data_IF_216174680969
#
_entry.id   IF_216174680969
#
_cell.length_a   1.000
_cell.length_b   1.000
_cell.length_c   1.000
_cell.angle_alpha   90.00
_cell.angle_beta   90.00
_cell.angle_gamma   90.00
#
_symmetry.space_group_name_H-M   'P 1'
#
loop_
_entity.id
_entity.type
_entity.pdbx_description
1 polymer ?
#
# COMPACT_ATOMS: atom_id res chain seq x y z
N UNK A 1 -26.57 39.72 52.20
CA UNK A 1 -25.35 40.22 51.76
C UNK A 1 -24.39 39.23 51.76
N UNK A 2 -23.89 38.82 50.94
CA UNK A 2 -22.42 38.44 50.95
C UNK A 2 -21.89 38.57 51.43
N UNK A 3 -20.51 37.64 52.30
CA UNK A 3 -19.54 38.25 52.57
C UNK A 3 -18.29 38.32 51.73
N UNK A 4 -17.00 39.22 51.74
CA UNK A 4 -15.84 38.87 50.90
C UNK A 4 -15.45 37.50 50.71
N UNK A 5 -14.68 37.50 49.42
CA UNK A 5 -14.69 35.74 49.82
C UNK A 5 -13.41 35.26 50.65
N UNK A 6 -12.36 37.21 50.61
CA UNK A 6 -11.29 36.91 51.91
C UNK A 6 -11.41 37.18 53.26
N UNK A 7 -12.60 37.11 53.32
CA UNK A 7 -13.70 37.39 54.92
C UNK A 7 -13.88 36.14 55.55
N UNK A 8 -14.46 35.19 54.55
CA UNK A 8 -14.97 33.77 54.64
C UNK A 8 -13.89 32.93 55.07
N UNK A 9 -12.67 33.44 54.37
CA UNK A 9 -11.10 32.59 54.07
C UNK A 9 -10.07 33.30 54.66
N UNK A 10 -10.01 33.67 55.71
CA UNK A 10 -8.69 34.85 56.33
C UNK A 10 -7.68 34.09 56.48
N UNK A 11 -7.25 33.01 56.24
CA UNK A 11 -6.02 32.00 56.45
C UNK A 11 -5.52 31.74 55.08
N UNK A 12 -5.88 32.01 54.50
CA UNK A 12 -5.86 31.04 52.86
C UNK A 12 -4.85 32.46 52.32
N UNK A 13 -3.55 31.63 52.03
CA UNK A 13 -2.21 32.55 51.28
C UNK A 13 -2.41 32.47 49.79
N UNK A 14 -2.89 33.19 49.52
CA UNK A 14 -2.78 33.30 47.85
C UNK A 14 -1.91 34.41 47.27
N UNK A 15 -1.52 33.55 45.97
CA UNK A 15 -0.52 34.71 45.06
C UNK A 15 -1.38 36.28 44.62
N UNK A 16 -0.55 37.38 44.86
CA UNK A 16 -0.96 38.46 44.32
C UNK A 16 -2.09 38.39 43.55
N UNK A 17 -1.99 38.47 42.20
CA UNK A 17 -2.56 38.21 41.01
C UNK A 17 -4.05 37.18 41.31
N UNK A 18 -4.28 36.07 41.87
CA UNK A 18 -4.94 35.63 42.73
C UNK A 18 -5.67 36.37 43.71
N UNK A 19 -5.30 37.02 44.44
CA UNK A 19 -5.79 37.81 44.98
C UNK A 19 -6.59 39.23 44.80
N UNK A 20 -5.94 39.70 43.84
CA UNK A 20 -6.75 40.69 43.17
C UNK A 20 -8.43 40.22 42.54
N UNK A 21 -7.86 39.39 41.55
CA UNK A 21 -9.36 38.44 40.98
C UNK A 21 -10.44 38.26 42.34
N UNK A 22 -9.64 37.90 42.91
CA UNK A 22 -11.29 37.04 44.08
C UNK A 22 -10.86 38.27 45.42
N UNK A 23 -10.81 39.43 45.32
CA UNK A 23 -10.66 40.61 46.25
C UNK A 23 -12.01 40.94 46.00
N UNK A 24 -13.22 41.34 44.79
CA UNK A 24 -14.12 41.46 44.35
C UNK A 24 -15.06 40.74 44.65
N UNK A 25 -15.05 39.73 44.90
CA UNK A 25 -15.64 38.81 44.99
C UNK A 25 -17.03 38.22 46.13
N UNK A 26 -17.86 37.76 46.16
CA UNK A 26 -18.59 37.85 46.96
C UNK A 26 -19.23 36.25 47.33
N UNK A 27 -18.87 35.78 48.77
CA UNK A 27 -19.61 34.50 49.14
C UNK A 27 -21.00 34.73 49.83
N UNK A 28 -21.78 33.61 48.60
CA UNK A 28 -23.26 34.32 48.98
C UNK A 28 -23.91 33.09 49.98
N UNK A 29 -22.99 31.67 50.01
CA UNK A 29 -23.50 30.62 50.36
C UNK A 29 -22.44 29.42 50.57
N UNK A 30 -22.09 28.98 51.63
CA UNK A 30 -20.96 27.91 51.68
C UNK A 30 -22.11 27.01 52.10
N UNK A 31 -22.38 25.37 52.04
CA UNK A 31 -23.55 24.37 51.92
C UNK A 31 -22.40 23.58 51.93
N UNK A 32 -22.60 22.70 52.89
CA UNK A 32 -22.10 21.02 53.46
C UNK A 32 -22.74 19.94 53.15
N UNK A 33 -22.54 18.62 52.45
CA UNK A 33 -23.43 17.64 52.59
C UNK A 33 -23.34 16.97 54.15
N UNK A 34 -24.83 16.39 54.83
CA UNK A 34 -24.56 15.76 56.44
C UNK A 34 -23.39 15.13 56.67
N UNK A 35 -23.23 14.35 55.31
CA UNK A 35 -21.66 13.48 55.80
C UNK A 35 -20.33 13.90 55.58
N UNK A 36 -20.58 15.39 55.08
CA UNK A 36 -19.47 16.38 54.99
C UNK A 36 -18.45 16.04 54.05
N UNK A 37 -18.46 14.97 53.09
CA UNK A 37 -18.24 14.71 52.21
C UNK A 37 -17.73 15.86 50.70
N UNK A 38 -18.68 16.77 50.35
CA UNK A 38 -18.45 18.24 49.81
C UNK A 38 -18.77 18.82 50.11
N UNK A 39 -17.88 20.06 50.08
CA UNK A 39 -18.11 21.54 50.40
C UNK A 39 -18.36 22.81 49.12
N UNK A 40 -19.61 23.09 48.90
CA UNK A 40 -19.85 23.91 47.56
C UNK A 40 -19.98 25.90 47.99
N UNK A 41 -18.96 26.19 47.17
CA UNK A 41 -19.02 27.80 47.69
C UNK A 41 -19.85 28.24 46.63
N UNK A 42 -21.33 29.12 46.78
CA UNK A 42 -21.74 29.76 45.65
C UNK A 42 -20.95 31.32 46.09
N UNK A 43 -20.26 31.56 44.96
CA UNK A 43 -19.08 32.68 44.70
C UNK A 43 -20.61 33.83 43.62
N UNK A 44 -20.34 34.81 43.86
CA UNK A 44 -20.67 35.58 43.26
C UNK A 44 -19.88 37.29 42.36
N UNK A 45 -19.94 36.85 41.27
CA UNK A 45 -18.30 38.02 40.77
C UNK A 45 -19.02 39.23 39.52
N UNK A 46 -18.63 40.49 39.74
CA UNK A 46 -19.27 40.88 38.78
C UNK A 46 -18.05 40.94 37.60
N UNK A 47 -16.83 40.40 37.34
CA UNK A 47 -16.19 40.24 36.33
C UNK A 47 -15.80 38.77 36.36
N UNK A 48 -15.67 38.60 34.82
CA UNK A 48 -15.31 37.05 34.60
C UNK A 48 -13.73 36.16 35.50
N UNK A 49 -13.86 35.45 35.66
CA UNK A 49 -12.70 34.21 36.41
C UNK A 49 -12.76 33.50 35.47
N UNK A 50 -11.70 32.84 35.27
CA UNK A 50 -11.30 31.90 34.35
C UNK A 50 -11.81 30.96 35.21
N UNK A 51 -11.95 29.21 34.83
CA UNK A 51 -11.97 27.98 35.13
C UNK A 51 -10.60 27.44 35.77
N UNK A 52 -9.93 27.82 35.37
CA UNK A 52 -8.30 27.47 35.59
C UNK A 52 -8.16 28.19 36.96
N UNK A 53 -8.55 29.20 36.85
CA UNK A 53 -8.02 30.21 38.32
C UNK A 53 -9.11 29.79 39.39
N UNK A 54 -9.99 29.54 39.34
CA UNK A 54 -11.17 29.09 39.69
C UNK A 54 -10.96 27.83 40.46
N UNK A 55 -10.02 26.41 39.44
CA UNK A 55 -9.83 25.21 40.22
C UNK A 55 -8.29 25.24 40.76
N UNK A 56 -7.99 26.47 40.72
CA UNK A 56 -6.46 26.46 41.38
C UNK A 56 -7.15 27.07 42.93
N UNK A 57 -8.36 28.05 43.10
CA UNK A 57 -8.32 28.20 44.21
C UNK A 57 -8.82 26.71 45.02
N UNK A 58 -9.86 26.34 44.22
CA UNK A 58 -10.56 24.90 44.69
C UNK A 58 -8.93 23.98 45.55
N UNK A 59 -8.23 24.31 44.35
CA UNK A 59 -6.80 23.25 44.99
C UNK A 59 -6.51 24.08 46.34
N UNK A 60 -6.36 25.19 46.16
CA UNK A 60 -5.47 25.66 47.35
C UNK A 60 -6.29 25.64 48.56
N UNK A 61 -7.69 25.58 48.80
CA UNK A 61 -8.58 25.72 49.64
C UNK A 61 -8.56 23.98 50.49
N UNK A 62 -8.51 23.69 49.55
CA UNK A 62 -8.00 21.93 50.17
C UNK A 62 -6.74 21.46 50.82
N UNK A 63 -5.67 22.07 50.00
CA UNK A 63 -4.34 21.79 50.69
C UNK A 63 -4.34 22.88 51.68
N UNK A 64 -4.23 23.87 51.94
CA UNK A 64 -4.60 25.04 53.52
C UNK A 64 -5.18 24.89 54.30
N UNK A 65 -6.34 24.57 54.21
CA UNK A 65 -7.64 24.42 54.84
C UNK A 65 -8.00 22.92 55.38
N UNK A 66 -8.00 22.11 54.67
CA UNK A 66 -8.77 20.65 54.50
C UNK A 66 -7.69 19.73 54.20
N UNK A 67 -6.62 19.61 54.53
CA UNK A 67 -5.35 19.10 54.06
C UNK A 67 -5.74 17.39 54.88
N UNK A 68 -6.32 16.93 55.66
CA UNK A 68 -6.49 16.03 56.54
C UNK A 68 -7.74 15.50 56.13
N UNK A 69 -9.03 15.80 56.08
CA UNK A 69 -9.94 16.06 55.77
C UNK A 69 -10.68 15.55 54.36
N UNK A 70 -11.25 14.16 53.93
CA UNK A 70 -11.50 13.96 52.79
C UNK A 70 -12.87 14.78 52.13
N UNK A 71 -12.77 16.23 52.27
CA UNK A 71 -13.45 17.12 51.88
C UNK A 71 -13.28 17.36 50.20
N UNK A 72 -14.08 17.26 49.26
CA UNK A 72 -14.38 17.64 47.88
C UNK A 72 -14.56 19.19 47.74
N UNK A 73 -13.76 20.30 47.54
CA UNK A 73 -14.35 22.33 47.16
C UNK A 73 -14.77 21.91 45.49
N UNK A 74 -15.75 22.92 45.73
CA UNK A 74 -16.40 22.87 44.75
C UNK A 74 -16.81 24.53 44.58
N UNK A 75 -16.13 25.30 43.71
CA UNK A 75 -16.84 26.68 44.04
C UNK A 75 -17.97 26.93 42.73
N UNK A 76 -19.08 27.22 42.75
CA UNK A 76 -20.11 27.65 42.04
C UNK A 76 -19.86 28.93 41.54
N UNK A 77 -19.59 29.30 40.40
CA UNK A 77 -19.68 31.27 40.09
C UNK A 77 -20.85 30.99 39.61
N UNK A 78 -21.33 32.74 40.17
CA UNK A 78 -22.51 33.13 39.28
C UNK A 78 -21.58 34.63 38.96
N UNK A 79 -21.55 34.87 37.46
CA UNK A 79 -21.43 36.19 37.32
C UNK A 79 -22.31 37.08 36.80
N UNK A 80 -22.22 38.37 37.88
CA UNK A 80 -23.50 39.46 36.97
C UNK A 80 -22.34 40.51 35.84
N UNK A 81 -22.42 40.36 35.02
CA UNK A 81 -21.46 41.03 34.53
C UNK A 81 -22.50 42.44 34.12
N UNK A 82 -21.49 43.44 33.60
CA UNK A 82 -22.18 44.62 32.69
C UNK A 82 -22.93 44.69 31.54
N UNK A 83 -24.03 45.54 31.17
CA UNK A 83 -24.58 45.39 29.82
C UNK A 83 -23.87 45.15 28.85
N UNK A 84 -21.85 45.69 28.74
CA UNK A 84 -21.41 46.12 27.39
C UNK A 84 -20.64 44.19 27.37
N UNK A 85 -21.22 42.90 27.56
CA UNK A 85 -21.07 41.73 27.84
C UNK A 85 -21.71 41.20 26.96
N UNK A 86 -21.54 41.42 25.48
CA UNK A 86 -22.46 40.69 24.43
C UNK A 86 -21.97 39.31 24.31
N UNK A 87 -22.94 38.38 24.11
CA UNK A 87 -22.94 37.38 24.13
C UNK A 87 -21.58 36.49 22.97
N UNK A 88 -21.14 37.29 22.13
CA UNK A 88 -20.10 37.37 21.26
C UNK A 88 -18.55 37.23 22.01
N UNK A 89 -18.62 38.94 22.64
CA UNK A 89 -16.85 38.94 23.48
C UNK A 89 -17.39 37.62 24.80
N UNK A 90 -17.86 37.79 25.51
CA UNK A 90 -17.94 36.51 26.01
C UNK A 90 -17.81 35.54 25.66
N UNK A 91 -18.27 35.18 25.07
CA UNK A 91 -17.67 33.60 24.16
C UNK A 91 -15.84 33.74 23.91
N UNK A 92 -15.76 34.97 23.09
CA UNK A 92 -14.37 35.21 23.00
C UNK A 92 -13.42 34.88 24.33
N UNK A 93 -13.97 35.90 24.94
CA UNK A 93 -13.12 36.32 26.59
C UNK A 93 -12.88 34.72 27.21
N UNK A 94 -14.42 33.98 27.19
CA UNK A 94 -14.20 33.02 27.76
C UNK A 94 -13.87 31.24 27.57
N UNK A 95 -13.79 31.30 25.74
CA UNK A 95 -13.53 30.23 25.28
C UNK A 95 -12.74 29.77 25.99
N UNK A 96 -12.00 29.72 26.02
CA UNK A 96 -10.78 29.25 27.05
C UNK A 96 -11.08 28.36 27.92
N UNK A 97 -11.94 28.97 28.97
CA UNK A 97 -12.85 28.37 30.13
C UNK A 97 -13.71 27.16 29.48
N UNK A 98 -14.45 27.49 28.74
CA UNK A 98 -15.31 26.87 28.29
C UNK A 98 -14.85 25.59 27.79
N UNK A 99 -13.94 25.55 27.19
CA UNK A 99 -12.73 24.21 26.30
C UNK A 99 -11.97 23.56 27.44
N UNK A 100 -11.78 24.23 28.47
CA UNK A 100 -11.23 23.44 29.74
C UNK A 100 -12.28 22.62 30.72
N UNK A 101 -13.65 23.26 30.70
CA UNK A 101 -14.39 22.61 31.40
C UNK A 101 -14.77 21.37 30.48
N UNK A 102 -15.17 21.61 29.14
CA UNK A 102 -15.43 20.47 28.40
C UNK A 102 -13.93 19.13 28.25
N UNK A 103 -12.83 19.66 27.95
CA UNK A 103 -11.64 18.50 28.42
C UNK A 103 -12.02 17.72 29.33
N UNK A 104 -12.11 18.50 30.19
CA UNK A 104 -12.23 17.37 31.88
C UNK A 104 -13.58 16.50 32.04
N UNK A 105 -14.51 16.72 30.87
CA UNK A 105 -15.90 16.73 31.02
C UNK A 105 -15.79 15.34 29.69
N UNK A 106 -15.17 15.94 28.79
CA UNK A 106 -15.47 14.76 27.51
C UNK A 106 -13.96 14.96 26.41
N UNK A 107 -13.22 14.80 26.17
CA UNK A 107 -12.63 14.93 25.21
C UNK A 107 -13.09 15.05 23.76
N UNK A 108 -13.81 14.04 23.89
CA UNK A 108 -14.86 14.23 22.12
C UNK A 108 -15.42 15.85 22.11
N UNK A 109 -16.50 16.30 23.29
CA UNK A 109 -16.92 17.56 23.30
C UNK A 109 -15.93 18.63 23.16
N UNK A 110 -14.64 18.00 23.66
CA UNK A 110 -13.59 19.64 23.75
C UNK A 110 -13.35 19.54 22.05
N UNK A 111 -12.92 18.73 21.85
CA UNK A 111 -12.34 18.55 20.29
C UNK A 111 -13.69 18.81 19.11
N UNK A 112 -15.01 18.30 19.22
CA UNK A 112 -15.48 18.84 18.63
C UNK A 112 -15.99 20.58 18.89
N UNK A 113 -16.04 21.12 19.84
CA UNK A 113 -15.98 22.79 20.04
C UNK A 113 -14.78 23.10 19.98
N UNK A 114 -13.86 22.63 19.79
CA UNK A 114 -12.51 23.33 19.11
C UNK A 114 -12.53 23.39 17.88
N UNK A 115 -13.03 22.47 16.97
CA UNK A 115 -12.92 22.68 15.54
C UNK A 115 -14.16 22.83 14.90
N UNK A 116 -15.13 23.62 15.62
CA UNK A 116 -16.28 24.10 15.43
C UNK A 116 -16.51 25.80 14.77
N UNK A 117 -16.88 25.93 13.99
CA UNK A 117 -16.90 27.26 13.26
C UNK A 117 -17.98 28.10 14.35
N UNK A 118 -17.91 29.10 15.42
CA UNK A 118 -18.42 29.87 15.88
C UNK A 118 -18.88 31.14 15.68
N UNK A 119 -20.41 31.33 14.87
CA UNK A 119 -20.64 32.42 14.30
C UNK A 119 -21.93 32.87 15.10
N UNK A 120 -21.96 34.71 15.69
CA UNK A 120 -23.18 35.00 15.99
C UNK A 120 -24.26 35.66 14.98
N UNK A 121 -25.40 36.07 15.37
CA UNK A 121 -26.04 36.42 14.30
C UNK A 121 -27.17 37.10 15.43
N UNK A 122 -27.73 38.30 15.00
CA UNK A 122 -28.95 39.00 15.63
C UNK A 122 -28.84 39.33 17.17
N UNK A 123 -27.56 39.53 17.41
CA UNK A 123 -26.85 39.38 18.79
C UNK A 123 -27.53 38.46 19.96
N UNK A 124 -28.06 37.56 19.48
CA UNK A 124 -28.60 36.58 20.56
C UNK A 124 -28.40 34.92 20.35
N UNK A 125 -28.49 35.10 18.89
CA UNK A 125 -28.58 33.62 18.51
C UNK A 125 -27.03 33.53 18.12
N UNK A 126 -26.30 32.42 18.81
CA UNK A 126 -25.50 31.39 18.93
C UNK A 126 -25.20 30.22 17.96
N UNK A 127 -24.46 30.24 16.39
CA UNK A 127 -24.60 29.34 15.39
C UNK A 127 -23.20 28.78 15.92
N UNK A 128 -23.71 27.27 16.15
CA UNK A 128 -22.47 26.25 16.28
C UNK A 128 -22.35 25.46 14.66
N UNK A 129 -21.26 25.91 13.73
CA UNK A 129 -21.24 24.79 13.12
C UNK A 129 -19.90 23.36 13.34
N UNK A 130 -20.59 22.77 12.89
CA UNK A 130 -20.25 21.73 12.78
C UNK A 130 -20.04 20.39 11.75
N UNK A 131 -19.04 19.47 11.82
CA UNK A 131 -18.65 18.41 10.97
C UNK A 131 -20.17 17.59 10.91
N UNK A 132 -20.54 17.31 9.78
CA UNK A 132 -21.46 16.05 9.54
C UNK A 132 -20.65 14.49 10.01
N UNK A 133 -20.84 14.39 11.39
CA UNK A 133 -20.16 13.10 11.63
C UNK A 133 -21.13 12.34 12.58
N UNK A 134 -21.36 10.83 12.79
CA UNK A 134 -22.47 10.28 13.93
C UNK A 134 -21.99 10.22 14.94
N UNK A 135 -20.39 10.81 15.36
CA UNK A 135 -20.48 11.56 16.64
C UNK A 135 -21.29 12.38 17.10
N UNK A 136 -20.73 13.92 16.50
CA UNK A 136 -21.22 15.19 16.60
C UNK A 136 -22.83 15.44 16.31
N UNK A 137 -23.55 14.26 15.69
CA UNK A 137 -24.76 13.83 16.01
C UNK A 137 -25.37 13.49 17.26
N UNK A 138 -24.76 12.69 17.75
CA UNK A 138 -24.90 12.13 19.09
C UNK A 138 -24.50 13.14 20.07
N UNK A 139 -23.87 13.85 20.03
CA UNK A 139 -23.02 14.67 21.08
C UNK A 139 -23.24 16.29 21.02
N UNK A 140 -23.69 16.60 20.15
CA UNK A 140 -23.94 17.86 19.60
C UNK A 140 -25.11 18.72 20.66
N UNK A 141 -26.05 18.01 20.73
CA UNK A 141 -26.96 18.59 21.83
C UNK A 141 -26.34 18.60 23.11
N UNK A 142 -25.89 17.68 24.03
CA UNK A 142 -25.04 17.83 25.48
C UNK A 142 -23.93 19.72 25.54
N UNK A 143 -23.44 19.73 24.02
CA UNK A 143 -22.96 20.69 24.45
C UNK A 143 -23.70 21.74 23.75
N UNK A 144 -24.64 21.94 23.31
CA UNK A 144 -25.37 22.92 23.38
C UNK A 144 -26.57 23.38 25.06
N UNK A 145 -26.59 22.15 25.43
CA UNK A 145 -27.13 22.61 26.67
C UNK A 145 -26.61 22.69 27.63
N UNK A 146 -25.17 22.31 27.56
CA UNK A 146 -24.04 22.98 28.55
C UNK A 146 -23.49 24.43 28.15
N UNK A 147 -23.63 25.18 26.95
CA UNK A 147 -23.21 26.03 26.58
C UNK A 147 -24.59 26.93 27.24
N UNK A 148 -25.78 26.88 26.83
CA UNK A 148 -27.04 26.84 27.64
C UNK A 148 -26.79 27.28 29.06
N UNK A 149 -26.92 26.21 29.50
CA UNK A 149 -26.43 26.41 31.17
C UNK A 149 -25.83 27.25 31.44
N UNK A 150 -24.03 27.54 30.72
CA UNK A 150 -23.27 28.74 31.32
C UNK A 150 -23.30 29.66 30.58
N UNK A 151 -24.01 30.35 29.56
CA UNK A 151 -24.60 31.57 29.64
C UNK A 151 -25.73 32.11 30.12
N UNK A 152 -26.78 31.18 30.54
CA UNK A 152 -27.85 31.59 31.05
C UNK A 152 -27.79 31.44 32.32
N UNK A 153 -27.02 30.40 33.26
CA UNK A 153 -27.36 30.26 34.75
C UNK A 153 -26.11 30.91 35.04
N UNK A 154 -25.07 30.62 34.58
CA UNK A 154 -23.68 31.15 34.85
C UNK A 154 -23.29 32.59 34.72
N UNK A 155 -23.69 33.35 33.90
CA UNK A 155 -23.60 34.45 33.24
C UNK A 155 -24.54 35.49 33.41
N UNK A 156 -25.73 34.61 33.52
CA UNK A 156 -26.88 35.75 32.96
C UNK A 156 -27.38 36.71 31.54
N UNK A 157 -27.01 35.45 30.67
CA UNK A 157 -26.73 36.25 29.56
C UNK A 157 -27.73 34.93 28.06
N UNK A 158 -28.67 34.73 28.52
CA UNK A 158 -29.19 33.64 27.85
C UNK A 158 -29.32 34.05 26.18
N UNK A 159 -28.77 32.92 25.53
CA UNK A 159 -28.51 32.42 24.11
C UNK A 159 -28.71 31.57 23.35
N UNK A 160 -29.53 31.49 22.21
CA UNK A 160 -30.25 31.08 21.41
C UNK A 160 -29.35 29.79 20.71
N UNK A 161 -28.93 28.33 20.56
CA UNK A 161 -28.07 28.05 19.83
C UNK A 161 -28.64 26.96 19.13
N UNK A 162 -28.03 27.45 17.91
CA UNK A 162 -28.29 26.41 16.46
C UNK A 162 -27.05 26.00 15.69
N UNK A 163 -27.21 24.73 15.98
CA UNK A 163 -26.25 24.04 14.99
C UNK A 163 -26.58 23.64 14.00
N UNK A 164 -25.74 23.95 12.90
CA UNK A 164 -25.56 23.59 11.31
C UNK A 164 -24.21 22.47 10.89
N UNK A 165 -25.20 21.81 10.30
CA UNK A 165 -23.80 20.34 10.04
C UNK A 165 -23.25 20.87 8.52
N UNK A 166 -21.95 20.78 8.29
CA UNK A 166 -21.09 21.00 7.40
C UNK A 166 -20.50 19.43 6.94
N UNK A 167 -20.41 19.16 5.53
CA UNK A 167 -20.06 17.77 5.29
C UNK A 167 -17.98 18.21 5.70
N UNK A 168 -17.44 16.92 6.35
CA UNK A 168 -16.36 16.99 6.80
C UNK A 168 -15.21 17.06 5.53
N UNK A 169 -14.30 18.47 5.58
CA UNK A 169 -13.61 18.43 4.69
C UNK A 169 -12.52 17.27 4.30
N UNK A 170 -12.38 17.12 2.79
CA UNK A 170 -11.61 15.99 2.35
C UNK A 170 -10.51 16.02 2.95
N UNK A 171 -9.78 15.37 3.77
CA UNK A 171 -8.33 15.33 4.01
C UNK A 171 -7.69 14.68 3.29
N UNK A 172 -6.36 15.36 3.02
CA UNK A 172 -5.46 14.50 2.36
C UNK A 172 -4.94 13.52 2.83
N UNK A 173 -5.25 12.58 3.93
CA UNK A 173 -4.90 11.48 4.05
C UNK A 173 -6.37 10.26 3.78
N UNK A 174 -7.51 10.96 3.34
CA UNK A 174 -8.69 10.00 2.91
C UNK A 174 -8.01 9.65 1.34
N UNK A 175 -7.74 10.83 0.50
CA UNK A 175 -7.42 10.74 -0.40
C UNK A 175 -6.02 9.51 -0.88
N UNK A 176 -5.26 9.66 0.17
CA UNK A 176 -4.21 9.35 0.10
C UNK A 176 -4.54 7.17 0.33
N UNK A 177 -5.59 7.19 1.09
CA UNK A 177 -5.99 5.62 1.54
C UNK A 177 -6.69 5.13 0.46
N UNK A 178 -7.39 5.90 -0.23
CA UNK A 178 -8.57 5.64 -1.33
C UNK A 178 -7.59 5.49 -2.56
N UNK A 179 -6.44 5.96 -2.75
CA UNK A 179 -5.73 5.94 -4.05
C UNK A 179 -5.04 4.49 -3.86
N UNK A 180 -4.20 4.35 -2.65
CA UNK A 180 -3.51 3.25 -2.14
C UNK A 180 -4.39 1.97 -2.56
N UNK A 181 -5.98 1.78 -2.08
CA UNK A 181 -6.72 0.74 -2.36
C UNK A 181 -7.04 0.44 -3.90
N UNK A 182 -6.93 1.57 -4.49
CA UNK A 182 -7.03 1.06 -5.76
C UNK A 182 -5.66 0.83 -6.51
N UNK A 183 -4.94 1.11 -5.99
CA UNK A 183 -3.27 0.50 -6.27
C UNK A 183 -3.29 -0.76 -6.21
N UNK A 184 -3.58 -1.46 -5.05
CA UNK A 184 -3.60 -2.63 -4.45
C UNK A 184 -5.00 -2.98 -5.18
N UNK A 185 -6.32 -2.76 -5.51
CA UNK A 185 -7.12 -3.78 -6.05
C UNK A 185 -6.33 -3.84 -8.10
N UNK A 186 -6.05 -2.65 -7.94
CA UNK A 186 -5.30 -2.81 -9.33
C UNK A 186 -4.17 -4.10 -9.69
N UNK A 187 -3.12 -3.90 -8.61
CA UNK A 187 -2.12 -5.24 -8.25
C UNK A 187 -2.76 -6.80 -8.13
N UNK A 188 -3.76 -6.56 -7.49
CA UNK A 188 -4.60 -7.94 -7.41
C UNK A 188 -5.46 -7.90 -8.53
N UNK A 189 -5.65 -7.27 -9.45
CA UNK A 189 -6.09 -7.53 -10.93
C UNK A 189 -5.36 -8.28 -11.76
N UNK A 190 -3.74 -6.97 -11.73
CA UNK A 190 -3.03 -7.08 -12.74
C UNK A 190 -2.16 -8.82 -12.27
N UNK A 191 -2.22 -9.12 -11.04
CA UNK A 191 -1.59 -10.58 -10.54
C UNK A 191 -3.24 -11.65 -10.81
N UNK A 192 -4.30 -11.41 -10.58
CA UNK A 192 -5.30 -12.48 -11.35
C UNK A 192 -5.67 -12.71 -12.86
N UNK A 193 -5.40 -11.39 -13.72
CA UNK A 193 -4.97 -11.59 -14.77
C UNK A 193 -3.57 -12.67 -15.22
N UNK A 194 -2.50 -12.05 -15.02
CA UNK A 194 -1.05 -12.73 -15.32
C UNK A 194 -1.47 -14.06 -14.94
N UNK A 195 -1.76 -14.65 -13.28
CA UNK A 195 -2.14 -16.14 -12.79
C UNK A 195 -3.18 -16.94 -14.22
N UNK A 196 -3.92 -16.44 -14.34
CA UNK A 196 -5.01 -16.62 -15.49
C UNK A 196 -4.69 -17.01 -16.64
N UNK A 197 -3.61 -16.24 -17.31
CA UNK A 197 -2.98 -16.40 -18.46
C UNK A 197 -1.76 -17.55 -18.53
N UNK A 198 -1.11 -17.61 -17.36
CA UNK A 198 -0.07 -18.78 -17.04
C UNK A 198 -0.98 -19.87 -16.79
N UNK A 199 -2.55 -20.24 -16.35
CA UNK A 199 -3.17 -21.42 -16.40
C UNK A 199 -4.06 -21.82 -17.61
N UNK A 200 -4.09 -20.63 -18.30
CA UNK A 200 -4.63 -20.51 -20.11
C UNK A 200 -3.24 -20.91 -20.85
N UNK A 201 -2.41 -20.42 -20.82
CA UNK A 201 -1.16 -21.12 -21.58
C UNK A 201 -0.97 -22.83 -21.18
N UNK A 202 -0.66 -23.09 -19.88
CA UNK A 202 -0.69 -24.30 -19.16
C UNK A 202 -1.84 -25.51 -19.84
N UNK A 203 -3.07 -24.68 -19.58
CA UNK A 203 -4.34 -25.71 -20.20
C UNK A 203 -3.96 -25.84 -21.70
N UNK A 204 -3.59 -24.50 -22.72
CA UNK A 204 -2.92 -25.35 -24.01
C UNK A 204 -1.95 -26.20 -24.30
N UNK A 205 -1.13 -26.02 -23.26
CA UNK A 205 0.09 -26.74 -23.90
C UNK A 205 -0.08 -28.11 -23.06
N UNK A 206 -1.07 -28.67 -22.29
CA UNK A 206 -1.89 -29.81 -22.14
C UNK A 206 -2.40 -30.14 -22.99
N UNK A 207 -3.60 -29.52 -23.67
CA UNK A 207 -4.16 -29.72 -24.62
C UNK A 207 -3.42 -30.39 -26.05
N UNK A 208 -2.69 -30.02 -26.27
CA UNK A 208 -1.94 -29.49 -27.58
C UNK A 208 -1.24 -31.10 -27.49
N UNK A 209 -0.56 -31.60 -25.84
CA UNK A 209 0.42 -32.51 -25.63
C UNK A 209 -0.84 -33.91 -25.79
N UNK A 210 -1.97 -33.62 -25.50
CA UNK A 210 -3.34 -34.60 -25.72
C UNK A 210 -3.53 -34.94 -26.74
N UNK A 211 -4.26 -33.61 -27.62
CA UNK A 211 -4.27 -34.04 -29.28
C UNK A 211 -3.04 -34.54 -30.26
N UNK A 212 -2.30 -34.68 -29.70
CA UNK A 212 -1.33 -35.54 -30.61
C UNK A 212 -1.22 -37.16 -30.12
N UNK A 213 -1.50 -37.71 -29.04
CA UNK A 213 -1.89 -39.01 -28.21
C UNK A 213 -3.56 -39.40 -29.55
N UNK A 214 -3.80 -38.83 -29.55
CA UNK A 214 -5.19 -39.63 -30.25
C UNK A 214 -5.21 -39.85 -31.93
N UNK A 215 -4.25 -40.39 -31.93
CA UNK A 215 -4.68 -42.04 -33.46
C UNK A 215 -3.98 -43.26 -33.38
N UNK A 216 -4.79 -43.79 -31.99
CA UNK A 216 -4.93 -45.45 -32.68
C UNK A 216 -5.54 -46.11 -31.34
N UNK A 217 -6.89 -46.39 -31.92
CA UNK A 217 -7.38 -47.44 -30.76
C UNK A 217 -9.17 -46.90 -30.28
N UNK A 218 -9.83 -47.38 -31.40
CA UNK A 218 -11.22 -47.75 -31.04
C UNK A 218 -11.67 -48.86 -29.96
N UNK A 219 -13.07 -48.69 -29.18
CA UNK A 219 -13.24 -49.95 -28.35
C UNK A 219 -13.12 -50.39 -27.28
N UNK A 220 -14.37 -50.63 -26.21
CA UNK A 220 -15.30 -51.02 -26.15
C UNK A 220 -15.90 -50.19 -24.85
N UNK A 221 -17.17 -49.52 -24.56
CA UNK A 221 -18.26 -49.38 -23.72
C UNK A 221 -18.33 -50.45 -22.34
N UNK A 222 -18.40 -50.26 -21.16
CA UNK A 222 -20.13 -50.17 -20.31
C UNK A 222 -19.76 -50.32 -19.10
N UNK A 223 -20.93 -49.32 -18.61
CA UNK A 223 -21.93 -49.32 -17.17
C UNK A 223 -21.52 -48.76 -16.17
N UNK A 224 -22.25 -48.04 -15.48
CA UNK A 224 -22.85 -47.55 -13.98
C UNK A 224 -21.79 -47.54 -13.24
N UNK A 225 -21.73 -46.90 -12.23
CA UNK A 225 -22.76 -46.26 -12.12
C UNK A 225 -23.01 -45.97 -10.12
N UNK A 226 -22.47 -44.84 -9.32
CA UNK A 226 -23.17 -44.08 -8.13
C UNK A 226 -22.58 -44.84 -6.63
N UNK A 227 -21.77 -43.90 -6.23
CA UNK A 227 -21.78 -43.39 -4.24
C UNK A 227 -20.76 -44.13 -3.44
N UNK A 228 -20.35 -43.17 -2.78
CA UNK A 228 -20.43 -43.77 -1.83
C UNK A 228 -19.01 -43.61 -0.98
N UNK A 229 -18.87 -42.59 -0.74
CA UNK A 229 -18.17 -41.99 0.88
C UNK A 229 -17.40 -42.84 1.99
N UNK A 230 -16.06 -42.84 2.71
CA UNK A 230 -15.41 -43.07 3.51
C UNK A 230 -14.67 -44.19 3.24
N UNK A 231 -13.11 -44.15 3.61
CA UNK A 231 -12.10 -43.42 4.91
C UNK A 231 -11.40 -44.69 5.20
N UNK A 232 -9.98 -44.57 5.37
CA UNK A 232 -9.04 -44.81 6.19
C UNK A 232 -8.86 -46.50 6.14
N UNK A 233 -7.47 -45.94 6.27
CA UNK A 233 -6.64 -47.16 7.14
C UNK A 233 -6.24 -49.08 6.93
N UNK A 234 -5.15 -48.65 6.63
CA UNK A 234 -3.40 -49.52 6.72
C UNK A 234 -4.05 -50.52 8.00
N UNK A 235 -3.93 -52.19 7.21
CA UNK A 235 -2.96 -52.96 7.74
C UNK A 235 -2.69 -54.42 7.18
N UNK A 236 -1.88 -54.85 7.11
CA UNK A 236 -1.32 -56.38 7.36
C UNK A 236 -0.65 -56.64 6.40
N UNK A 237 0.28 -56.41 5.81
CA UNK A 237 1.47 -57.31 5.93
C UNK A 237 1.14 -59.09 5.21
N UNK A 238 1.80 -59.59 4.13
CA UNK A 238 1.69 -61.28 3.90
C UNK A 238 2.74 -61.17 2.99
N UNK A 239 3.96 -61.56 3.14
CA UNK A 239 4.89 -62.02 2.36
C UNK A 239 4.39 -63.72 1.67
N UNK A 240 4.72 -63.74 0.46
CA UNK A 240 5.39 -64.87 0.40
C UNK A 240 6.07 -64.67 -1.23
N UNK A 241 6.67 -64.92 -1.42
CA UNK A 241 7.50 -65.07 -3.17
C UNK A 241 7.84 -66.84 -3.14
N UNK A 242 7.21 -66.72 -4.31
CA UNK A 242 8.02 -68.09 -4.90
C UNK A 242 8.67 -67.83 -6.85
N UNK A 243 9.58 -67.73 -6.52
CA UNK A 243 10.80 -68.05 -8.05
C UNK A 243 9.97 -68.62 -8.88
N UNK A 244 10.78 -68.39 -10.44
CA UNK A 244 10.46 -69.58 -11.67
C UNK A 244 11.50 -68.95 -12.90
N UNK A 245 12.28 -69.49 -12.91
CA UNK A 245 13.09 -69.10 -13.87
C UNK A 245 12.49 -70.04 -15.19
N UNK A 246 12.46 -69.32 -16.82
CA UNK A 246 13.07 -70.07 -17.77
C UNK A 246 12.54 -70.85 -18.82
N UNK A 247 12.19 -70.82 -19.50
CA UNK A 247 12.62 -71.19 -21.17
C UNK A 247 11.00 -70.87 -22.19
N UNK A 248 11.56 -70.59 -23.03
CA UNK A 248 12.82 -71.22 -24.14
C UNK A 248 11.90 -71.54 -25.69
N UNK A 249 12.17 -70.71 -26.87
CA UNK A 249 12.13 -71.37 -28.38
C UNK A 249 11.14 -70.37 -28.82
N UNK A 250 11.51 -69.27 -30.03
CA UNK A 250 11.34 -69.24 -31.24
C UNK A 250 10.58 -69.20 -32.25
N UNK A 251 10.52 -68.49 -33.00
CA UNK A 251 10.37 -68.49 -34.66
C UNK A 251 9.58 -67.23 -34.84
N UNK A 252 10.69 -66.85 -36.14
CA UNK A 252 9.62 -65.68 -36.97
C UNK A 252 10.64 -64.29 -37.37
N UNK A 253 11.56 -64.55 -38.01
CA UNK A 253 12.97 -64.23 -39.14
C UNK A 253 12.42 -63.53 -39.99
N UNK A 254 12.07 -61.59 -40.35
CA UNK A 254 11.14 -61.46 -41.73
C UNK A 254 12.33 -60.23 -41.84
N UNK A 255 13.09 -59.68 -42.70
CA UNK A 255 14.00 -58.88 -43.00
C UNK A 255 12.96 -57.98 -43.70
N UNK A 256 13.05 -56.99 -43.34
CA UNK A 256 12.33 -55.58 -44.05
C UNK A 256 13.27 -53.98 -43.96
N UNK A 257 14.15 -54.60 -45.03
CA UNK A 257 14.92 -53.10 -45.69
C UNK A 257 14.44 -51.61 -45.85
N UNK A 258 14.51 -51.20 -44.71
CA UNK A 258 14.32 -49.87 -45.11
C UNK A 258 15.64 -48.61 -45.70
N UNK A 259 15.28 -48.47 -46.67
CA UNK A 259 16.14 -47.61 -47.11
C UNK A 259 16.10 -46.15 -46.88
N UNK A 260 17.49 -45.41 -46.40
CA UNK A 260 17.16 -44.46 -45.84
C UNK A 260 17.12 -42.89 -46.34
N UNK A 261 16.56 -42.93 -47.22
CA UNK A 261 16.22 -41.50 -47.82
C UNK A 261 16.31 -40.60 -47.23
N UNK A 262 17.53 -39.74 -47.12
CA UNK A 262 18.00 -38.53 -45.95
C UNK A 262 17.39 -37.28 -46.34
N UNK A 263 16.08 -36.79 -46.29
CA UNK A 263 15.48 -35.77 -46.88
C UNK A 263 16.53 -34.70 -45.61
N UNK A 264 17.66 -34.16 -46.01
CA UNK A 264 18.33 -32.95 -45.53
C UNK A 264 17.37 -31.90 -45.52
N UNK A 265 16.03 -31.36 -45.07
CA UNK A 265 15.49 -30.61 -45.35
C UNK A 265 14.70 -30.16 -44.47
N UNK A 266 14.97 -29.85 -43.35
CA UNK A 266 13.87 -29.61 -42.12
C UNK A 266 14.96 -28.71 -41.07
N UNK A 267 14.94 -27.39 -41.04
CA UNK A 267 16.08 -26.55 -40.32
C UNK A 267 15.11 -25.93 -39.04
N UNK A 268 14.23 -25.95 -38.91
CA UNK A 268 13.46 -26.14 -37.46
C UNK A 268 13.00 -27.63 -36.90
N UNK A 269 13.86 -28.22 -35.99
CA UNK A 269 13.79 -29.44 -35.02
C UNK A 269 12.55 -29.19 -33.81
N UNK A 270 11.91 -28.20 -33.77
CA UNK A 270 11.03 -28.03 -33.17
C UNK A 270 9.79 -27.46 -33.61
N UNK A 271 8.52 -28.10 -32.75
CA UNK A 271 7.30 -27.70 -33.76
C UNK A 271 6.70 -25.99 -32.74
N UNK A 272 7.54 -25.50 -32.03
CA UNK A 272 7.10 -23.92 -31.21
C UNK A 272 7.68 -23.46 -31.91
N UNK A 273 6.33 -22.42 -32.35
CA UNK A 273 6.30 -20.99 -32.91
C UNK A 273 7.17 -20.13 -32.06
N UNK A 274 8.00 -19.96 -31.27
CA UNK A 274 8.76 -19.26 -30.27
C UNK A 274 10.60 -19.62 -30.51
N UNK A 275 10.79 -20.58 -31.46
CA UNK A 275 12.02 -20.72 -31.71
C UNK A 275 12.47 -20.31 -33.25
N UNK A 276 13.27 -19.81 -33.27
CA UNK A 276 14.15 -19.04 -34.37
C UNK A 276 15.31 -19.72 -35.24
N UNK A 277 15.54 -19.96 -34.01
CA UNK A 277 17.18 -20.97 -34.57
C UNK A 277 17.20 -22.53 -34.10
N UNK A 278 17.91 -23.11 -34.45
CA UNK A 278 18.10 -24.61 -33.90
C UNK A 278 17.21 -25.30 -33.01
N UNK A 279 17.53 -26.23 -31.59
CA UNK A 279 17.01 -26.41 -31.04
C UNK A 279 15.80 -26.18 -30.19
N UNK A 280 14.77 -26.61 -30.05
CA UNK A 280 14.32 -26.11 -28.52
C UNK A 280 15.28 -26.08 -27.57
N UNK A 281 15.34 -25.35 -25.87
CA UNK A 281 16.02 -25.67 -25.10
C UNK A 281 15.27 -24.41 -23.99
N UNK A 282 15.51 -25.31 -22.44
CA UNK A 282 15.16 -24.71 -21.33
C UNK A 282 15.68 -24.84 -20.24
N UNK A 283 17.23 -24.16 -20.48
CA UNK A 283 18.29 -24.14 -19.75
C UNK A 283 17.95 -22.99 -18.95
N UNK A 284 18.68 -23.14 -17.78
CA UNK A 284 18.88 -21.97 -16.36
C UNK A 284 19.74 -20.50 -17.08
N UNK A 285 19.20 -19.91 -16.73
CA UNK A 285 19.72 -18.55 -17.34
C UNK A 285 20.99 -17.87 -16.65
N UNK A 286 22.43 -17.76 -17.59
CA UNK A 286 23.43 -17.14 -17.05
C UNK A 286 23.49 -15.60 -17.39
N UNK A 287 23.84 -14.62 -16.49
CA UNK A 287 23.84 -13.21 -16.57
C UNK A 287 25.27 -13.28 -17.43
N UNK A 288 25.17 -11.86 -18.22
CA UNK A 288 26.60 -11.63 -18.71
C UNK A 288 27.70 -11.30 -17.86
N UNK A 289 27.25 -10.60 -17.14
CA UNK A 289 28.50 -10.11 -16.62
C UNK A 289 29.27 -11.30 -15.61
N UNK A 290 28.58 -12.52 -15.54
CA UNK A 290 29.31 -13.63 -15.34
C UNK A 290 30.23 -14.05 -15.91
N UNK A 291 30.34 -14.09 -17.22
CA UNK A 291 30.97 -15.08 -18.22
C UNK A 291 32.59 -14.05 -18.65
N UNK A 292 33.20 -14.83 -18.00
CA UNK A 292 34.70 -13.39 -17.74
C UNK A 292 35.31 -14.53 -18.81
N UNK A 293 35.05 -15.95 -19.38
CA UNK A 293 35.87 -16.09 -20.80
C UNK A 293 34.98 -17.86 -20.98
N UNK A 294 36.18 -18.30 -21.72
CA UNK A 294 35.55 -19.44 -22.67
C UNK A 294 34.87 -20.68 -21.31
N UNK A 295 33.39 -20.30 -21.25
CA UNK A 295 32.88 -21.44 -20.11
C UNK A 295 31.60 -22.36 -20.95
N UNK A 296 32.51 -22.72 -22.47
CA UNK A 296 31.53 -23.90 -23.00
C UNK A 296 30.21 -23.29 -23.55
N UNK A 297 29.35 -24.03 -23.33
CA UNK A 297 27.95 -23.90 -23.39
C UNK A 297 26.91 -23.06 -22.64
N UNK A 298 26.58 -21.38 -22.23
CA UNK A 298 25.94 -20.84 -22.11
C UNK A 298 24.28 -20.62 -22.84
N UNK A 299 23.30 -20.29 -21.79
CA UNK A 299 22.95 -19.76 -22.20
C UNK A 299 22.05 -18.39 -21.31
N UNK A 300 21.75 -17.67 -21.95
CA UNK A 300 21.22 -15.83 -21.58
C UNK A 300 20.28 -15.28 -22.28
N UNK A 301 19.59 -14.10 -21.70
CA UNK A 301 18.90 -13.79 -22.30
C UNK A 301 18.78 -12.13 -22.48
N UNK A 302 19.11 -11.10 -23.98
CA UNK A 302 19.18 -10.19 -24.10
C UNK A 302 18.63 -9.41 -25.30
N UNK A 303 18.40 -8.36 -25.18
CA UNK A 303 18.09 -7.20 -26.11
C UNK A 303 19.29 -7.15 -27.71
N UNK A 304 18.93 -6.99 -28.62
CA UNK A 304 19.95 -7.25 -29.80
C UNK A 304 20.08 -5.67 -30.09
N UNK A 305 21.17 -4.89 -29.98
CA UNK A 305 21.19 -3.36 -30.30
C UNK A 305 22.17 -3.43 -31.39
N UNK A 306 22.78 -4.50 -32.46
CA UNK A 306 23.46 -3.79 -33.50
C UNK A 306 23.41 -5.13 -34.03
N UNK A 307 23.29 -4.99 -35.28
CA UNK A 307 23.06 -6.21 -36.43
C UNK A 307 23.79 -6.04 -37.50
N UNK A 308 24.53 -6.96 -38.55
CA UNK A 308 25.43 -7.09 -39.48
C UNK A 308 25.60 -8.01 -40.30
N UNK A 309 25.02 -8.12 -41.35
CA UNK A 309 25.35 -8.93 -42.26
C UNK A 309 26.62 -9.11 -43.20
N UNK A 310 27.21 -10.11 -43.66
CA UNK A 310 28.44 -9.76 -44.45
C UNK A 310 28.47 -11.45 -44.45
N UNK A 311 28.06 -11.43 -46.61
CA UNK A 311 28.21 -12.44 -47.04
C UNK A 311 30.05 -13.14 -47.29
N UNK A 312 30.14 -14.50 -47.37
CA UNK A 312 31.07 -15.15 -47.47
C UNK A 312 30.78 -15.92 -48.99
N UNK A 313 31.75 -16.16 -49.72
CA UNK A 313 32.32 -16.59 -50.89
C UNK A 313 32.03 -18.73 -50.54
N UNK A 314 30.83 -18.82 -51.24
CA UNK A 314 30.23 -20.41 -50.75
C UNK A 314 29.00 -20.56 -50.12
N UNK A 315 28.03 -19.15 -50.20
CA UNK A 315 26.75 -19.58 -50.52
C UNK A 315 25.90 -19.06 -48.83
N UNK A 316 26.80 -18.98 -48.03
CA UNK A 316 27.09 -18.52 -46.66
C UNK A 316 27.42 -17.19 -46.18
N UNK A 317 26.51 -16.79 -45.44
CA UNK A 317 26.73 -15.49 -44.79
C UNK A 317 26.78 -15.40 -43.40
N UNK A 318 27.88 -14.41 -42.75
CA UNK A 318 28.00 -14.54 -41.11
C UNK A 318 26.64 -13.16 -40.82
N UNK A 319 26.48 -13.89 -39.95
CA UNK A 319 25.49 -12.51 -39.27
C UNK A 319 25.85 -12.49 -38.01
N UNK A 320 26.47 -10.83 -37.88
CA UNK A 320 26.70 -10.86 -36.61
C UNK A 320 26.08 -9.57 -35.71
N UNK A 321 25.65 -9.92 -34.71
CA UNK A 321 24.75 -9.03 -33.97
C UNK A 321 25.38 -9.00 -32.30
N UNK A 322 25.22 -8.10 -31.80
CA UNK A 322 25.59 -7.61 -30.54
C UNK A 322 24.10 -7.42 -29.05
N UNK A 323 24.67 -8.48 -27.91
CA UNK A 323 23.44 -8.51 -27.62
C UNK A 323 23.28 -8.05 -26.38
N UNK A 324 22.96 -7.04 -25.54
CA UNK A 324 22.86 -6.82 -24.03
C UNK A 324 21.85 -7.36 -23.29
N UNK A 325 22.05 -7.02 -22.12
CA UNK A 325 21.06 -8.16 -20.67
C UNK A 325 21.01 -6.59 -19.56
N UNK A 326 22.08 -5.53 -20.54
CA UNK A 326 21.84 -4.08 -19.24
C UNK A 326 22.97 -4.31 -18.35
N UNK A 327 23.57 -5.64 -17.69
CA UNK A 327 25.04 -5.84 -17.40
C UNK A 327 25.79 -5.85 -18.02
N UNK A 328 26.22 -6.01 -19.42
CA UNK A 328 27.47 -6.64 -20.11
C UNK A 328 26.47 -6.57 -21.57
N UNK A 329 27.56 -6.58 -22.15
CA UNK A 329 27.21 -6.95 -23.83
C UNK A 329 28.14 -8.22 -24.79
N UNK A 330 27.67 -8.81 -25.07
CA UNK A 330 28.11 -9.77 -25.83
C UNK A 330 27.62 -9.95 -27.70
N UNK A 331 29.24 -10.14 -28.23
CA UNK A 331 28.92 -10.53 -30.12
C UNK A 331 28.74 -11.94 -30.48
N UNK A 332 27.54 -11.66 -30.68
CA UNK A 332 26.99 -13.30 -31.55
C UNK A 332 27.51 -13.51 -33.23
N UNK A 333 28.02 -14.63 -32.95
CA UNK A 333 28.51 -14.47 -34.97
C UNK A 333 27.75 -16.02 -35.31
N UNK A 334 27.26 -15.94 -36.11
CA UNK A 334 26.81 -17.30 -36.91
C UNK A 334 26.44 -17.19 -38.43
N UNK A 335 26.76 -18.70 -38.75
CA UNK A 335 27.02 -18.50 -40.33
C UNK A 335 25.70 -19.42 -40.93
N UNK A 336 25.14 -18.40 -41.50
CA UNK A 336 23.53 -19.19 -42.50
C UNK A 336 23.93 -19.18 -43.91
N UNK A 337 23.26 -20.17 -44.22
CA UNK A 337 23.11 -20.43 -45.41
C UNK A 337 22.37 -19.60 -46.04
N UNK A 338 22.31 -18.76 -47.34
CA UNK A 338 21.60 -17.61 -47.91
C UNK A 338 20.32 -17.93 -47.92
N UNK A 339 19.90 -19.03 -48.18
CA UNK A 339 18.19 -19.30 -48.34
C UNK A 339 17.61 -19.06 -47.03
N UNK A 340 18.75 -19.84 -45.78
CA UNK A 340 18.04 -19.04 -44.42
C UNK A 340 17.84 -17.64 -43.75
N UNK A 341 18.91 -16.87 -44.51
CA UNK A 341 18.63 -15.41 -44.51
C UNK A 341 17.65 -14.65 -44.18
N UNK A 342 16.16 -15.06 -45.29
CA UNK A 342 15.13 -13.61 -45.27
C UNK A 342 14.40 -14.00 -43.43
N UNK A 343 14.50 -15.56 -43.50
CA UNK A 343 13.39 -16.02 -42.12
C UNK A 343 14.76 -15.80 -40.66
N UNK A 344 15.99 -15.53 -40.77
CA UNK A 344 16.26 -15.27 -39.85
C UNK A 344 16.53 -13.19 -39.31
N UNK A 345 16.24 -12.83 -40.91
CA UNK A 345 16.44 -11.29 -40.71
C UNK A 345 14.90 -10.50 -40.01
N UNK A 346 13.95 -11.76 -40.08
CA UNK A 346 12.21 -11.12 -40.08
C UNK A 346 12.50 -11.41 -37.84
N UNK A 347 12.85 -12.30 -37.42
CA UNK A 347 13.16 -12.43 -36.33
C UNK A 347 14.29 -11.79 -35.27
N UNK A 348 15.76 -11.35 -36.08
CA UNK A 348 16.49 -10.68 -35.65
C UNK A 348 16.60 -9.76 -36.07
N UNK A 349 16.09 -8.96 -34.95
CA UNK A 349 15.82 -7.39 -35.59
C UNK A 349 17.02 -6.08 -34.17
N UNK A 350 17.29 -5.35 -34.47
CA UNK A 350 17.13 -3.91 -33.64
C UNK A 350 16.32 -3.95 -32.63
N UNK A 351 16.42 -4.01 -31.63
CA UNK A 351 15.52 -4.10 -30.45
C UNK A 351 14.71 -5.39 -30.12
N UNK A 352 15.17 -6.17 -30.85
CA UNK A 352 14.51 -7.66 -30.66
C UNK A 352 14.77 -8.16 -29.30
N UNK A 353 14.19 -8.74 -28.14
CA UNK A 353 14.46 -9.66 -26.85
C UNK A 353 14.56 -11.34 -27.77
N UNK A 354 15.80 -11.42 -27.29
CA UNK A 354 16.14 -13.41 -27.75
C UNK A 354 16.53 -13.90 -26.36
N UNK A 355 16.15 -15.23 -26.40
CA UNK A 355 17.11 -16.28 -25.60
C UNK A 355 17.91 -16.82 -26.10
N UNK A 356 19.41 -17.06 -26.00
CA UNK A 356 20.38 -17.65 -26.75
C UNK A 356 20.93 -18.44 -26.12
N UNK A 357 21.66 -19.91 -26.74
CA UNK A 357 22.38 -20.98 -26.25
C UNK A 357 23.31 -20.86 -27.00
N UNK A 358 24.30 -20.78 -26.95
CA UNK A 358 25.89 -21.05 -27.77
C UNK A 358 27.22 -21.32 -27.10
N UNK A 359 27.70 -21.49 -27.64
CA UNK A 359 29.58 -21.73 -26.89
C UNK A 359 30.30 -19.99 -26.97
N UNK A 360 30.79 -19.87 -25.95
CA UNK A 360 31.87 -19.03 -25.68
C UNK A 360 33.04 -19.50 -26.12
N UNK A 361 33.88 -18.70 -27.19
CA UNK A 361 34.66 -18.88 -27.96
C UNK A 361 35.98 -17.41 -28.26
N UNK A 362 36.93 -17.09 -28.05
CA UNK A 362 37.21 -16.49 -28.18
C UNK A 362 37.64 -16.01 -29.85
N UNK A 363 37.02 -15.01 -30.33
CA UNK A 363 37.70 -15.00 -31.43
C UNK A 363 38.99 -14.59 -32.34
N UNK A 364 39.43 -15.18 -32.79
CA UNK A 364 40.84 -15.33 -33.47
C UNK A 364 41.19 -13.89 -33.80
N UNK A 365 40.07 -13.53 -34.86
CA UNK A 365 39.95 -11.97 -35.89
C UNK A 365 40.09 -10.86 -34.66
N UNK A 366 39.04 -10.85 -33.90
CA UNK A 366 38.61 -9.41 -32.85
C UNK A 366 39.03 -9.77 -31.44
N UNK A 367 39.94 -11.07 -31.30
CA UNK A 367 40.26 -11.38 -29.66
C UNK A 367 39.55 -10.57 -28.57
N UNK A 368 38.24 -11.13 -28.84
CA UNK A 368 37.01 -10.64 -27.96
C UNK A 368 36.37 -12.04 -27.78
N UNK A 369 35.84 -11.81 -26.86
CA UNK A 369 34.57 -13.33 -26.58
C UNK A 369 34.02 -13.01 -26.64
N UNK A 370 33.43 -13.79 -27.81
CA UNK A 370 31.86 -14.59 -28.72
C UNK A 370 31.34 -15.27 -28.50
N UNK A 371 30.41 -15.61 -28.81
CA UNK A 371 29.24 -16.70 -29.26
C UNK A 371 29.53 -17.07 -30.52
N UNK A 372 30.46 -18.06 -30.79
CA UNK A 372 31.02 -18.41 -31.85
C UNK A 372 30.27 -19.75 -32.63
N UNK A 373 29.22 -20.55 -31.63
CA UNK A 373 28.89 -21.33 -32.58
C UNK A 373 26.87 -21.35 -31.10
N UNK A 374 26.10 -21.21 -32.20
CA UNK A 374 24.68 -21.19 -31.69
C UNK A 374 23.71 -22.47 -31.86
N UNK A 375 23.47 -22.77 -30.78
CA UNK A 375 22.39 -23.95 -30.15
C UNK A 375 21.33 -23.72 -30.67
N UNK A 376 20.81 -22.84 -30.12
CA UNK A 376 19.72 -22.47 -30.35
C UNK A 376 19.24 -20.88 -30.45
N UNK A 377 18.27 -20.41 -31.06
CA UNK A 377 17.80 -18.87 -30.28
C UNK A 377 16.26 -18.96 -30.20
N UNK A 378 15.29 -18.32 -29.53
CA UNK A 378 13.82 -18.29 -28.94
C UNK A 378 13.95 -16.78 -28.79
N UNK A 379 12.59 -16.59 -29.26
CA UNK A 379 12.15 -15.08 -28.74
C UNK A 379 11.50 -15.26 -27.66
N UNK A 380 11.95 -13.89 -26.80
CA UNK A 380 11.96 -13.79 -25.12
C UNK A 380 10.95 -12.53 -25.16
N UNK A 381 10.33 -12.52 -23.87
CA UNK A 381 9.58 -11.34 -23.07
C UNK A 381 10.60 -10.04 -22.99
N UNK A 382 10.10 -8.75 -23.29
CA UNK A 382 10.83 -8.05 -22.52
C UNK A 382 11.04 -8.10 -21.30
N UNK A 383 11.89 -8.11 -20.86
CA UNK A 383 11.81 -7.98 -19.12
C UNK A 383 12.54 -6.68 -18.72
N UNK A 384 12.75 -6.09 -19.15
CA UNK A 384 13.31 -4.46 -18.56
C UNK A 384 11.79 -4.05 -18.01
N UNK A 385 12.52 -3.56 -16.68
CA UNK A 385 11.24 -3.60 -15.57
C UNK A 385 11.00 -1.64 -15.41
N UNK A 386 10.81 -0.89 -16.28
CA UNK A 386 10.37 0.22 -15.87
C UNK A 386 10.31 0.95 -15.06
N UNK A 387 10.21 2.00 -14.28
CA UNK A 387 10.65 2.36 -13.06
C UNK A 387 9.16 2.93 -12.62
N UNK A 388 8.76 2.62 -11.99
CA UNK A 388 6.74 3.17 -11.90
C UNK A 388 6.66 4.15 -10.99
N UNK A 389 6.24 5.47 -10.91
CA UNK A 389 6.12 6.46 -9.70
C UNK A 389 5.24 5.82 -9.26
N UNK A 390 4.25 5.79 -8.08
CA UNK A 390 3.52 5.18 -7.38
C UNK A 390 2.82 7.02 -6.97
N UNK A 391 3.42 7.49 -6.67
CA UNK A 391 2.94 9.03 -5.64
C UNK A 391 1.96 9.70 -6.32
N UNK A 392 1.08 9.98 -5.25
CA UNK A 392 -0.26 11.02 -5.39
C UNK A 392 -0.05 12.23 -6.27
N UNK A 393 0.27 13.16 -5.73
CA UNK A 393 1.37 14.17 -5.97
C UNK A 393 2.90 13.90 -7.23
N UNK A 394 2.53 14.22 -7.98
CA UNK A 394 3.80 14.15 -8.90
C UNK A 394 5.06 14.62 -9.01
N UNK A 395 5.89 14.62 -8.63
CA UNK A 395 7.34 15.55 -8.56
C UNK A 395 7.29 15.82 -10.37
N UNK A 396 7.85 17.05 -10.07
CA UNK A 396 8.17 18.23 -11.34
C UNK A 396 9.94 17.92 -10.98
N UNK A 397 10.38 17.54 -11.76
CA UNK A 397 12.19 17.54 -12.18
C UNK A 397 12.30 18.87 -13.01
N UNK A 398 12.77 20.04 -12.34
CA UNK A 398 12.92 21.47 -12.58
C UNK A 398 14.29 21.46 -13.27
N UNK A 399 15.10 20.61 -12.42
CA UNK A 399 16.89 20.35 -13.35
C UNK A 399 16.59 19.17 -14.24
N UNK A 400 16.82 18.90 -15.40
CA UNK A 400 17.14 18.02 -16.43
C UNK A 400 17.86 18.11 -17.30
N UNK A 401 19.33 17.44 -17.40
CA UNK A 401 20.38 17.70 -18.70
C UNK A 401 20.12 16.72 -19.68
N UNK A 402 19.80 17.78 -21.09
CA UNK A 402 19.77 16.54 -22.02
C UNK A 402 21.22 16.53 -23.31
N UNK A 403 21.10 16.01 -24.32
CA UNK A 403 21.56 15.13 -25.31
C UNK A 403 22.31 16.79 -25.72
N UNK A 404 21.80 17.87 -25.93
CA UNK A 404 22.36 18.84 -26.15
C UNK A 404 23.22 19.54 -25.41
N UNK A 405 23.49 19.18 -23.83
CA UNK A 405 24.47 19.68 -22.80
C UNK A 405 25.75 18.82 -23.26
N UNK A 406 26.20 19.52 -24.02
CA UNK A 406 27.82 18.71 -24.39
C UNK A 406 28.74 18.47 -23.15
N UNK A 407 28.51 16.73 -23.67
CA UNK A 407 29.54 16.20 -23.04
C UNK A 407 28.85 15.61 -21.56
N UNK A 408 27.67 15.96 -21.17
CA UNK A 408 27.05 16.13 -20.28
C UNK A 408 25.79 15.19 -20.02
N UNK A 409 24.87 15.24 -20.74
CA UNK A 409 23.27 14.83 -21.09
C UNK A 409 23.76 13.33 -21.84
N UNK A 410 23.29 12.01 -21.20
CA UNK A 410 23.35 11.01 -21.72
C UNK A 410 21.86 10.14 -22.16
N UNK A 411 20.69 10.74 -21.84
CA UNK A 411 19.77 9.54 -21.46
C UNK A 411 19.02 9.69 -23.15
#
# INVERSE_FOLDING_TARGET
MGKGFLEVFPTLKIEEEMRQLFADTEVRKVTTNSAREYLIVELHSTHLISRKDVNRMEQLIKEQLFYRTPIRIRIQEQFHLSGQYTPENLYEAYRDSLLWELREKSQIEYSMLQSAGCHFRDGNIMQLDLEDTVIARGKAEDIADYLKEVFGERCSVPVEIRILYHPPKESKMRKFNERQLEQEVEAILEKNASLRQIHMEQKKARAEKESGAENTGKRTEAAAGTAGIKSADAAGNGRNGQSGSFNGARSGRGEFKREFRRDFGSYKKSDDPNVIYGRGFEDELIELKDVTGEMGEITFRGKVIQFETKEIRNERTIITFAVTDFTDTITVKMFARNEQLPDLLADIKKGAFLKIKGITTIDKFDNELTIGSVTGIKKAQDFTVSRRDTALEKRVELHCHTKMSDMDGVS
#
